data_IF_381268884781
#
_entry.id   IF_381268884781
#
_cell.length_a   1.000
_cell.length_b   1.000
_cell.length_c   1.000
_cell.angle_alpha   90.00
_cell.angle_beta   90.00
_cell.angle_gamma   90.00
#
_symmetry.space_group_name_H-M   'P 1'
#
loop_
_entity.id
_entity.type
_entity.pdbx_description
1 polymer ?
#
# COMPACT_ATOMS: atom_id res chain seq x y z
N UNK A 1 -16.01 -9.46 -2.42
CA UNK A 1 -14.45 -8.15 -2.92
C UNK A 1 -13.37 -8.42 -2.74
N UNK A 2 -12.54 -8.37 -3.51
CA UNK A 2 -11.18 -8.73 -3.51
C UNK A 2 -10.32 -7.19 -3.24
N UNK A 3 -9.11 -7.04 -2.41
CA UNK A 3 -8.49 -6.45 -1.79
C UNK A 3 -7.22 -6.56 -1.33
N UNK A 4 -6.35 -5.81 -0.80
CA UNK A 4 -5.22 -5.45 0.10
C UNK A 4 -4.91 -5.60 1.36
N UNK A 5 -4.03 -6.00 2.36
CA UNK A 5 -4.10 -5.74 3.82
C UNK A 5 -2.48 -5.40 3.81
N UNK A 6 -1.69 -5.05 4.58
CA UNK A 6 -0.40 -4.77 5.24
C UNK A 6 -0.39 -5.08 6.59
N UNK A 7 0.74 -6.11 7.25
CA UNK A 7 0.43 -6.37 8.58
C UNK A 7 1.54 -5.93 8.68
N UNK A 8 2.16 -6.25 9.94
CA UNK A 8 3.62 -6.29 10.56
C UNK A 8 4.30 -7.47 10.17
N UNK A 9 5.80 -7.77 10.57
CA UNK A 9 6.24 -8.70 10.17
C UNK A 9 6.12 -9.76 10.49
N UNK A 10 5.29 -10.10 12.18
CA UNK A 10 4.89 -11.48 12.28
C UNK A 10 4.07 -11.97 11.81
N UNK A 11 3.17 -11.18 10.90
CA UNK A 11 1.55 -10.98 10.51
C UNK A 11 0.49 -10.75 11.00
N UNK A 12 0.79 -9.88 12.04
CA UNK A 12 -0.22 -9.47 13.21
C UNK A 12 -0.66 -8.01 12.82
N UNK A 13 -2.06 -7.34 12.92
CA UNK A 13 -2.80 -6.19 12.74
C UNK A 13 -3.57 -5.90 14.22
N UNK A 14 -2.34 -4.99 14.18
CA UNK A 14 -3.65 -3.97 15.82
C UNK A 14 -3.42 -5.20 16.30
N UNK A 15 -2.45 -6.31 17.00
CA UNK A 15 -2.51 -7.66 18.06
C UNK A 15 -3.28 -8.81 17.60
N UNK A 16 -4.12 -8.81 16.20
CA UNK A 16 -4.60 -9.84 15.80
C UNK A 16 -4.09 -10.68 15.21
N UNK A 17 -3.51 -11.87 15.37
CA UNK A 17 -2.47 -12.85 14.30
C UNK A 17 -3.18 -13.37 13.31
N UNK A 18 -2.61 -12.97 11.84
CA UNK A 18 -3.18 -13.27 10.62
C UNK A 18 -2.26 -14.79 10.30
N UNK A 19 -3.16 -15.54 9.47
CA UNK A 19 -2.08 -16.54 8.81
C UNK A 19 -2.50 -16.79 6.94
N UNK A 20 -1.39 -17.13 6.17
CA UNK A 20 -1.74 -16.77 4.79
C UNK A 20 -2.87 -18.12 4.46
N UNK A 21 -3.44 -18.37 4.05
CA UNK A 21 -4.23 -19.35 3.72
C UNK A 21 -5.25 -19.38 4.18
N UNK A 22 -5.84 -18.67 5.35
CA UNK A 22 -6.70 -18.88 6.41
C UNK A 22 -7.76 -17.97 6.35
N UNK A 23 -9.10 -18.11 6.42
CA UNK A 23 -10.67 -17.45 6.22
C UNK A 23 -10.63 -16.40 8.26
N UNK A 24 -10.86 -15.85 8.25
CA UNK A 24 -11.27 -15.21 9.82
C UNK A 24 -12.54 -14.46 10.17
N UNK A 25 -13.47 -15.08 11.36
CA UNK A 25 -14.67 -14.23 10.90
C UNK A 25 -15.01 -13.63 12.50
N UNK A 26 -15.74 -12.71 12.07
CA UNK A 26 -15.98 -12.03 13.61
C UNK A 26 -17.37 -11.46 13.77
N UNK A 27 -18.28 -11.85 15.06
CA UNK A 27 -19.69 -11.88 14.85
C UNK A 27 -20.24 -10.34 15.35
N UNK A 28 -19.47 -9.29 14.16
CA UNK A 28 -20.28 -7.83 14.58
C UNK A 28 -20.71 -7.68 13.15
N UNK A 29 -21.04 -6.18 13.62
CA UNK A 29 -21.64 -5.65 11.86
C UNK A 29 -20.12 -4.89 11.61
N UNK A 30 -19.99 -4.82 10.28
CA UNK A 30 -18.70 -3.95 9.98
C UNK A 30 -18.83 -2.55 10.02
N UNK A 31 -18.06 -1.71 10.45
CA UNK A 31 -17.89 0.01 10.61
C UNK A 31 -16.57 0.18 10.80
N UNK A 32 -16.20 1.10 9.39
CA UNK A 32 -15.00 1.78 9.53
C UNK A 32 -14.50 2.06 10.28
N UNK A 33 -12.89 1.96 10.65
CA UNK A 33 -12.09 2.38 12.04
C UNK A 33 -12.41 1.93 13.38
N UNK A 34 -13.79 1.05 13.74
CA UNK A 34 -14.15 0.70 14.86
C UNK A 34 -14.55 -0.84 15.14
N UNK A 35 -15.21 -1.07 13.91
CA UNK A 35 -14.87 -2.86 14.09
C UNK A 35 -14.75 -3.52 12.61
N UNK A 36 -14.22 -5.42 12.86
CA UNK A 36 -14.05 -5.45 11.75
C UNK A 36 -12.49 -6.00 11.30
N UNK A 37 -12.80 -6.86 9.99
CA UNK A 37 -11.17 -6.31 9.08
C UNK A 37 -10.83 -5.66 8.52
N UNK A 38 -10.16 -4.60 8.27
CA UNK A 38 -9.79 -3.28 7.58
C UNK A 38 -9.04 -3.95 6.43
N UNK A 39 -9.21 -3.31 5.46
CA UNK A 39 -8.48 -3.49 4.06
C UNK A 39 -8.83 -2.37 3.49
N UNK A 40 -8.13 -2.43 1.76
CA UNK A 40 -7.93 -1.34 0.95
C UNK A 40 -8.48 -2.27 -0.13
N UNK A 41 -9.53 -1.40 -1.23
CA UNK A 41 -9.57 -2.48 -2.58
C UNK A 41 -8.06 -1.67 -3.50
N UNK A 42 -7.41 -0.68 -2.77
CA UNK A 42 -6.29 -0.52 -3.73
C UNK A 42 -4.86 -0.43 -3.13
N UNK A 43 -3.63 -0.98 -3.31
CA UNK A 43 -2.94 -1.23 -2.58
C UNK A 43 -1.93 0.27 -1.91
N UNK A 44 -2.03 1.33 -3.11
CA UNK A 44 -1.35 2.27 -2.35
C UNK A 44 -2.05 2.94 -1.02
N UNK A 45 -3.36 2.68 -1.26
CA UNK A 45 -4.54 3.51 0.25
C UNK A 45 -4.28 2.80 0.98
N UNK A 46 -3.25 1.61 1.22
CA UNK A 46 -2.30 0.79 2.44
C UNK A 46 -2.12 1.75 3.19
N UNK A 47 -1.53 2.13 2.51
CA UNK A 47 0.10 3.25 2.99
C UNK A 47 -0.30 4.73 3.11
N UNK A 48 -1.55 5.03 3.01
CA UNK A 48 -2.40 6.23 4.13
C UNK A 48 -2.09 5.41 5.54
N UNK A 49 -2.36 4.16 6.17
CA UNK A 49 -2.63 3.72 7.42
C UNK A 49 -1.50 2.98 7.71
N UNK A 50 -0.81 2.64 7.28
CA UNK A 50 0.54 1.91 7.41
C UNK A 50 1.60 2.22 6.88
N UNK A 51 3.27 2.02 7.44
CA UNK A 51 4.28 3.10 7.00
C UNK A 51 4.71 2.18 5.78
N UNK A 52 5.01 2.63 4.66
CA UNK A 52 5.86 2.31 3.76
C UNK A 52 7.10 1.86 4.00
N UNK A 53 6.85 0.12 4.50
CA UNK A 53 7.94 -0.49 5.36
C UNK A 53 8.50 -2.11 4.53
N UNK A 54 9.49 -2.07 3.70
CA UNK A 54 9.73 -3.69 3.26
C UNK A 54 9.72 -4.95 3.96
N UNK A 55 10.21 -4.46 5.46
CA UNK A 55 9.78 -5.34 6.83
C UNK A 55 8.17 -6.08 6.54
N UNK A 56 7.07 -5.34 6.82
CA UNK A 56 5.85 -5.47 6.62
C UNK A 56 5.07 -6.12 5.73
N UNK A 57 4.62 -6.99 5.98
CA UNK A 57 3.72 -8.41 5.21
C UNK A 57 2.95 -7.38 3.98
N UNK A 58 2.66 -7.95 3.65
CA UNK A 58 1.19 -7.44 2.53
C UNK A 58 1.01 -8.94 1.60
N UNK A 59 -0.34 -9.12 1.79
CA UNK A 59 -1.19 -9.74 1.10
C UNK A 59 -2.51 -9.58 0.36
N UNK A 60 -2.64 -10.28 -0.34
CA UNK A 60 -3.88 -10.21 -1.37
C UNK A 60 -5.04 -10.93 -0.37
N UNK A 61 -6.25 -10.16 -0.08
CA UNK A 61 -7.54 -10.71 0.71
C UNK A 61 -8.95 -10.74 -0.14
N UNK A 62 -9.37 -11.70 0.33
CA UNK A 62 -10.88 -11.45 -0.30
C UNK A 62 -12.00 -11.25 1.23
N UNK A 63 -12.89 -10.36 0.95
CA UNK A 63 -14.17 -10.04 2.14
C UNK A 63 -14.76 -11.21 1.75
N UNK A 64 -15.33 -12.02 2.43
CA UNK A 64 -16.44 -12.76 2.21
C UNK A 64 -18.07 -12.11 2.76
N UNK A 65 -17.62 -11.52 3.95
CA UNK A 65 -18.78 -11.05 5.26
C UNK A 65 -19.18 -9.52 4.34
N UNK A 66 -20.32 -9.01 5.42
CA UNK A 66 -20.69 -7.83 5.00
C UNK A 66 -19.76 -7.18 4.87
N UNK A 67 -20.05 -5.55 4.28
CA UNK A 67 -19.00 -4.86 3.75
C UNK A 67 -19.44 -3.22 4.21
N UNK A 68 -18.68 -2.68 4.75
CA UNK A 68 -18.52 -1.32 4.93
C UNK A 68 -17.56 -0.55 4.27
N UNK A 69 -17.76 0.54 3.50
CA UNK A 69 -16.81 0.75 2.68
C UNK A 69 -16.63 2.75 3.35
N UNK A 70 -15.59 3.30 3.04
CA UNK A 70 -15.47 4.83 3.16
C UNK A 70 -15.40 5.32 1.71
N UNK A 71 -15.85 6.75 1.82
CA UNK A 71 -15.90 7.51 0.67
C UNK A 71 -14.50 7.99 0.55
N UNK A 72 -13.69 8.29 1.44
CA UNK A 72 -12.44 9.11 0.95
C UNK A 72 -11.52 8.27 0.17
N UNK A 73 -10.97 7.12 0.64
CA UNK A 73 -10.32 6.33 -0.19
C UNK A 73 -10.62 4.97 -0.58
N UNK A 74 -10.41 3.85 -0.69
CA UNK A 74 -10.81 2.19 -0.98
C UNK A 74 -10.70 1.52 -0.04
N UNK A 75 -10.72 2.29 1.10
CA UNK A 75 -10.57 1.97 2.88
C UNK A 75 -11.83 0.85 3.06
N UNK A 76 -11.92 0.01 3.02
CA UNK A 76 -13.24 -0.89 3.49
C UNK A 76 -13.03 -2.11 5.00
N UNK A 77 -14.04 -2.35 5.19
CA UNK A 77 -13.78 -3.38 6.30
C UNK A 77 -15.09 -4.17 6.42
N UNK A 78 -14.65 -5.58 6.70
CA UNK A 78 -15.86 -6.49 6.60
C UNK A 78 -15.78 -7.67 8.33
N UNK A 79 -16.49 -8.41 7.89
CA UNK A 79 -16.72 -9.18 9.42
C UNK A 79 -16.05 -10.62 9.32
N UNK A 80 -15.62 -10.88 7.58
CA UNK A 80 -15.23 -12.18 7.47
C UNK A 80 -14.45 -12.12 6.02
N UNK A 81 -13.01 -12.34 6.48
CA UNK A 81 -12.01 -11.83 5.12
C UNK A 81 -11.11 -12.81 5.43
N UNK A 82 -11.03 -13.53 4.01
CA UNK A 82 -9.60 -14.53 3.36
C UNK A 82 -8.27 -14.20 3.21
N UNK A 83 -7.55 -14.42 3.94
CA UNK A 83 -6.03 -14.16 3.20
C UNK A 83 -5.23 -14.80 2.41
N UNK A 84 -5.27 -14.47 1.17
CA UNK A 84 -5.22 -15.16 0.00
C UNK A 84 -3.49 -15.83 -0.74
N UNK A 85 -3.09 -14.75 -0.61
CA UNK A 85 -1.63 -14.91 -0.40
C UNK A 85 -0.76 -14.28 -0.31
N UNK A 86 0.53 -13.95 0.41
CA UNK A 86 1.09 -12.75 0.20
C UNK A 86 1.90 -12.14 -1.17
N UNK A 87 1.92 -10.90 -1.32
CA UNK A 87 2.50 -10.33 -2.29
C UNK A 87 4.09 -10.11 -1.91
N UNK A 88 4.99 -10.22 -2.78
CA UNK A 88 5.81 -9.93 -2.42
C UNK A 88 6.36 -8.31 -2.71
N UNK A 89 7.58 -7.84 -1.70
CA UNK A 89 7.83 -6.53 -1.24
C UNK A 89 7.96 -6.34 -3.17
N UNK A 90 8.97 -6.83 -4.00
CA UNK A 90 9.06 -6.49 -5.27
C UNK A 90 7.70 -6.18 -6.08
N UNK A 91 6.79 -7.29 -6.04
CA UNK A 91 5.53 -6.98 -6.82
C UNK A 91 5.17 -5.81 -6.09
N UNK A 92 4.87 -5.44 -4.80
CA UNK A 92 4.39 -4.15 -4.14
C UNK A 92 4.85 -3.01 -4.86
N UNK A 93 6.27 -3.05 -4.97
CA UNK A 93 6.58 -1.76 -5.83
C UNK A 93 6.08 -1.29 -7.46
N UNK A 94 5.76 -2.92 -7.98
CA UNK A 94 5.01 -2.54 -8.94
C UNK A 94 3.45 -1.78 -9.43
N UNK A 95 3.22 -2.48 -8.35
CA UNK A 95 1.47 -2.24 -8.09
C UNK A 95 1.37 -0.73 -7.38
N UNK A 96 2.68 -0.11 -6.87
CA UNK A 96 1.87 1.20 -6.12
C UNK A 96 3.11 2.03 -7.04
N UNK A 97 3.32 1.82 -8.04
CA UNK A 97 4.12 2.88 -8.67
C UNK A 97 3.79 2.80 -10.75
N UNK A 98 3.95 3.73 -11.10
CA UNK A 98 3.99 3.43 -12.64
C UNK A 98 5.27 3.70 -13.28
N UNK A 99 5.64 2.73 -14.38
CA UNK A 99 6.76 2.29 -14.62
C UNK A 99 7.77 1.32 -13.89
N UNK A 100 9.13 1.04 -14.42
CA UNK A 100 9.91 0.25 -13.75
C UNK A 100 11.33 0.53 -12.91
N UNK A 101 11.69 -0.60 -11.92
CA UNK A 101 12.89 0.19 -11.20
C UNK A 101 12.43 1.28 -9.73
N UNK A 102 11.73 1.57 -9.81
CA UNK A 102 11.37 2.05 -8.81
C UNK A 102 11.79 2.17 -7.28
N UNK A 103 12.13 2.64 -6.50
CA UNK A 103 12.05 2.47 -4.80
C UNK A 103 11.36 3.50 -4.27
N UNK A 104 10.10 3.14 -3.83
CA UNK A 104 9.46 4.10 -3.08
C UNK A 104 8.02 4.42 -3.78
N UNK A 105 7.09 4.87 -3.12
CA UNK A 105 6.12 5.41 -3.20
C UNK A 105 5.23 6.06 -4.36
N UNK A 106 4.41 6.03 -5.20
CA UNK A 106 3.85 6.85 -6.17
C UNK A 106 4.61 7.28 -7.03
N UNK A 107 6.03 6.64 -7.65
CA UNK A 107 6.35 7.29 -8.60
C UNK A 107 6.00 6.91 -9.78
N UNK A 108 6.05 8.00 -10.36
CA UNK A 108 5.78 7.79 -12.31
C UNK A 108 6.75 8.10 -13.33
N UNK A 109 7.26 7.01 -13.95
CA UNK A 109 8.15 6.97 -14.86
C UNK A 109 9.20 5.59 -14.25
N UNK A 110 10.62 5.54 -14.74
CA UNK A 110 11.56 4.38 -14.49
C UNK A 110 12.96 5.02 -13.55
N UNK A 111 13.29 3.93 -12.82
CA UNK A 111 14.21 4.24 -11.96
C UNK A 111 14.36 5.29 -10.62
N UNK A 112 13.11 5.72 -10.22
CA UNK A 112 12.99 6.94 -9.08
C UNK A 112 13.45 6.46 -7.96
N UNK A 113 13.99 6.92 -6.86
CA UNK A 113 14.18 6.59 -5.75
C UNK A 113 13.44 7.62 -4.54
N UNK A 114 12.44 7.58 -3.56
CA UNK A 114 12.06 8.27 -3.20
C UNK A 114 10.41 8.50 -3.37
N UNK A 115 9.77 9.40 -3.02
CA UNK A 115 8.29 9.02 -3.34
C UNK A 115 7.69 10.43 -3.68
N UNK A 116 6.81 9.79 -4.85
CA UNK A 116 5.34 11.19 -6.08
C UNK A 116 6.64 11.57 -7.07
N UNK A 117 7.55 10.96 -7.29
CA UNK A 117 8.45 11.43 -8.46
C UNK A 117 7.79 11.41 -9.69
N UNK A 118 7.95 12.49 -10.75
CA UNK A 118 7.53 12.20 -11.66
C UNK A 118 8.88 11.86 -12.83
N UNK A 119 8.97 11.52 -13.60
CA UNK A 119 10.30 11.46 -15.05
C UNK A 119 10.92 10.74 -14.51
N UNK A 120 12.78 10.17 -14.91
CA UNK A 120 13.03 9.17 -14.63
C UNK A 120 14.47 9.73 -13.68
N UNK A 121 14.71 8.73 -12.94
CA UNK A 121 16.39 8.82 -11.98
C UNK A 121 16.24 10.13 -11.19
N UNK A 122 14.72 10.24 -10.40
CA UNK A 122 15.11 11.17 -9.75
C UNK A 122 15.38 10.45 -8.13
N UNK A 123 16.03 11.07 -7.30
CA UNK A 123 16.16 10.87 -5.75
C UNK A 123 15.53 11.79 -4.77
N UNK A 124 14.57 11.31 -4.11
CA UNK A 124 14.37 12.33 -2.92
C UNK A 124 12.77 12.34 -2.93
N UNK A 125 11.62 13.15 -3.49
CA UNK A 125 10.60 12.98 -2.96
C UNK A 125 9.82 14.54 -4.10
N UNK A 126 9.02 14.14 -4.49
CA UNK A 126 7.99 15.12 -5.30
C UNK A 126 8.88 15.71 -6.34
N UNK A 127 9.90 15.38 -7.47
CA UNK A 127 10.94 16.04 -7.91
C UNK A 127 9.59 15.87 -9.58
N UNK A 128 9.91 16.45 -10.62
CA UNK A 128 9.43 16.62 -11.66
C UNK A 128 10.12 16.71 -12.77
N UNK A 129 10.64 16.09 -13.70
CA UNK A 129 11.69 15.89 -14.72
C UNK A 129 12.87 14.77 -14.62
N UNK A 130 13.83 14.88 -14.97
CA UNK A 130 14.59 13.54 -14.99
C UNK A 130 16.01 14.18 -14.23
N UNK A 131 16.24 13.07 -13.47
CA UNK A 131 18.03 12.81 -12.85
C UNK A 131 18.01 14.33 -11.42
N UNK A 132 16.92 14.38 -10.93
CA UNK A 132 16.50 15.23 -9.74
C UNK A 132 16.93 15.00 -8.61
N UNK A 133 18.12 15.46 -7.47
CA UNK A 133 18.20 14.74 -6.28
C UNK A 133 17.58 16.02 -5.33
N UNK A 134 16.96 15.98 -4.09
CA UNK A 134 16.67 16.49 -3.33
C UNK A 134 14.97 16.47 -3.29
N UNK A 135 14.45 17.40 -2.80
CA UNK A 135 12.93 17.32 -2.70
C UNK A 135 12.44 18.74 -3.73
N UNK A 136 11.04 18.32 -4.00
CA UNK A 136 10.50 19.27 -5.22
C UNK A 136 10.81 20.59 -6.06
N UNK A 137 11.68 19.41 -6.74
CA UNK A 137 12.65 19.97 -7.93
C UNK A 137 11.57 19.82 -9.38
N UNK A 138 11.95 20.88 -9.95
CA UNK A 138 11.34 20.74 -11.28
C UNK A 138 12.21 21.32 -12.64
N UNK A 139 12.37 20.42 -13.48
CA UNK A 139 13.14 20.72 -14.75
C UNK A 139 13.89 19.51 -14.82
N UNK A 140 15.23 19.35 -15.13
CA UNK A 140 16.51 18.46 -15.51
C UNK A 140 17.76 18.95 -14.59
N UNK A 141 18.03 17.53 -13.99
CA UNK A 141 19.63 17.52 -13.17
C UNK A 141 19.56 19.05 -12.25
N UNK A 142 18.28 19.08 -11.59
CA UNK A 142 18.49 19.34 -10.54
C UNK A 142 19.14 19.19 -8.92
N UNK A 143 19.84 19.81 -8.35
CA UNK A 143 20.28 19.17 -6.78
C UNK A 143 19.49 20.45 -5.82
N UNK A 144 19.06 19.62 -4.40
CA UNK A 144 19.11 20.78 -3.69
C UNK A 144 17.38 20.47 -3.46
N UNK A 145 16.37 21.54 -2.85
CA UNK A 145 15.24 21.49 -2.71
C UNK A 145 14.33 22.56 -2.99
#
# INVERSE_FOLDING_TARGET
>A
MEGYKVFEPDWTCRGFQYEVGKTFEEDVTPSCCNRGFHFCKELKDCFNYYPFNPDNKVAKVIALGEIDEESDDSKCCTNKIQIVEEISWEDVLRMVNLGKGNAGLCNSGDWNSGNCNSGDCNSGDCNSGNRNSGDCNSGDCNSGD
#
